data_IF_952226980281
#
_entry.id   IF_952226980281
#
_cell.length_a   1.000
_cell.length_b   1.000
_cell.length_c   1.000
_cell.angle_alpha   90.00
_cell.angle_beta   90.00
_cell.angle_gamma   90.00
#
_symmetry.space_group_name_H-M   'P 1'
#
loop_
_entity.id
_entity.type
_entity.pdbx_description
1 polymer ?
#
# COMPACT_ATOMS: atom_id res chain seq x y z
N UNK A 1 -37.66 40.45 -1.27
CA UNK A 1 -36.33 39.74 -1.94
C UNK A 1 -35.15 39.05 -1.95
N UNK A 2 -34.42 37.80 -1.79
CA UNK A 2 -33.52 37.41 -2.20
C UNK A 2 -32.77 37.50 -0.49
N UNK A 3 -33.12 36.03 0.54
CA UNK A 3 -32.09 34.68 0.50
C UNK A 3 -30.36 35.24 0.38
N UNK A 4 -29.66 35.14 1.42
CA UNK A 4 -28.49 35.11 1.83
C UNK A 4 -28.08 33.78 2.06
N UNK A 5 -27.47 33.01 2.16
CA UNK A 5 -27.66 31.57 2.08
C UNK A 5 -26.18 31.29 3.08
N UNK A 6 -26.40 30.86 4.08
CA UNK A 6 -25.12 30.08 4.83
C UNK A 6 -24.38 29.31 4.00
N UNK A 7 -23.46 29.94 3.74
CA UNK A 7 -23.01 28.38 3.27
C UNK A 7 -22.13 27.16 4.14
N UNK A 8 -22.92 25.95 4.13
CA UNK A 8 -22.98 24.81 4.67
C UNK A 8 -21.39 24.30 3.96
N UNK A 9 -20.07 24.45 5.01
CA UNK A 9 -19.27 23.38 4.46
C UNK A 9 -19.84 22.33 4.55
N UNK A 10 -19.44 21.70 2.95
CA UNK A 10 -19.47 20.36 2.57
C UNK A 10 -18.60 19.53 4.11
N UNK A 11 -18.89 18.81 5.05
CA UNK A 11 -18.35 17.35 4.80
C UNK A 11 -18.41 16.22 3.89
N UNK A 12 -16.93 16.32 3.52
CA UNK A 12 -16.53 15.64 2.65
C UNK A 12 -17.13 14.27 3.52
N UNK A 13 -18.49 13.99 3.73
CA UNK A 13 -18.92 12.81 3.82
C UNK A 13 -17.83 11.42 2.90
N UNK A 14 -17.11 10.76 3.31
CA UNK A 14 -16.42 9.55 2.58
C UNK A 14 -17.33 9.09 1.49
N UNK A 15 -16.89 9.21 0.13
CA UNK A 15 -17.68 8.61 -0.53
C UNK A 15 -16.95 7.42 -0.81
N UNK A 16 -17.79 6.85 -0.65
CA UNK A 16 -16.67 5.33 -0.65
C UNK A 16 -17.09 4.56 -2.26
N UNK A 17 -15.40 5.06 -2.23
CA UNK A 17 -15.01 4.68 -3.34
C UNK A 17 -15.57 3.43 -4.37
N UNK A 18 -16.73 3.78 -5.34
CA UNK A 18 -16.92 3.06 -6.03
C UNK A 18 -16.30 1.35 -6.19
N UNK A 19 -16.84 0.02 -6.33
CA UNK A 19 -16.50 -0.98 -6.28
C UNK A 19 -14.70 -0.84 -6.94
N UNK A 20 -13.43 -0.50 -6.51
CA UNK A 20 -12.19 -0.93 -7.38
C UNK A 20 -11.98 -2.56 -7.68
N UNK A 21 -11.87 -2.31 -8.71
CA UNK A 21 -11.40 -4.15 -9.06
C UNK A 21 -9.79 -3.71 -9.20
N UNK A 22 -9.18 -5.48 -9.30
CA UNK A 22 -7.65 -5.35 -9.19
C UNK A 22 -6.72 -4.63 -10.23
N UNK A 23 -7.62 -4.05 -11.21
CA UNK A 23 -7.33 -3.31 -12.67
C UNK A 23 -6.95 -1.92 -12.06
N UNK A 24 -8.06 -1.80 -11.12
CA UNK A 24 -7.49 -0.05 -10.82
C UNK A 24 -6.45 0.31 -9.71
N UNK A 25 -6.21 -0.65 -8.94
CA UNK A 25 -5.10 -1.01 -7.96
C UNK A 25 -3.55 -1.30 -9.07
N UNK A 26 -3.68 -2.07 -9.74
CA UNK A 26 -2.54 -1.89 -10.71
C UNK A 26 -2.35 -0.91 -11.27
N UNK A 27 -2.86 0.03 -12.04
CA UNK A 27 -2.77 1.74 -12.82
C UNK A 27 -2.08 1.95 -11.60
N UNK A 28 -2.83 2.00 -10.36
CA UNK A 28 -2.03 3.03 -9.47
C UNK A 28 -1.02 3.24 -8.99
N UNK A 29 -1.08 1.38 -8.49
CA UNK A 29 0.47 0.99 -8.17
C UNK A 29 1.67 1.39 -9.30
N UNK A 30 1.08 0.81 -10.59
CA UNK A 30 2.29 0.92 -11.60
C UNK A 30 2.74 2.83 -11.92
N UNK A 31 1.55 3.67 -11.63
CA UNK A 31 1.93 5.16 -11.11
C UNK A 31 3.28 5.48 -9.89
N UNK A 32 2.31 4.65 -8.85
CA UNK A 32 3.62 4.70 -7.90
C UNK A 32 4.49 4.18 -8.46
N UNK A 33 5.17 3.20 -8.84
CA UNK A 33 5.91 2.77 -9.16
C UNK A 33 7.14 3.32 -10.05
N UNK A 34 7.29 4.04 -11.36
CA UNK A 34 7.34 4.89 -12.23
C UNK A 34 7.53 5.88 -11.15
N UNK A 35 7.07 6.89 -10.36
CA UNK A 35 7.78 7.79 -9.71
C UNK A 35 8.69 7.35 -8.76
N UNK A 36 8.84 6.00 -8.11
CA UNK A 36 9.51 5.92 -6.76
C UNK A 36 10.98 5.21 -7.88
N UNK A 37 10.84 4.77 -9.21
CA UNK A 37 11.81 4.40 -10.15
C UNK A 37 12.52 5.62 -10.52
N UNK A 38 12.06 7.07 -10.87
CA UNK A 38 12.26 8.25 -11.06
C UNK A 38 13.37 8.97 -10.07
N UNK A 39 12.94 8.77 -8.84
CA UNK A 39 13.69 9.11 -7.55
C UNK A 39 15.21 8.01 -7.26
N UNK A 40 15.41 6.83 -7.84
CA UNK A 40 16.45 5.89 -7.93
C UNK A 40 16.47 4.96 -8.97
N UNK A 41 17.20 5.62 -9.98
CA UNK A 41 17.37 5.23 -11.03
C UNK A 41 18.17 3.92 -10.96
N UNK A 42 19.22 3.01 -9.80
CA UNK A 42 19.81 2.38 -9.72
C UNK A 42 18.35 0.79 -8.37
N UNK A 43 17.13 1.50 -8.67
CA UNK A 43 16.66 0.29 -8.14
C UNK A 43 16.39 -0.99 -8.18
N UNK A 44 16.63 -1.33 -9.37
CA UNK A 44 16.55 -2.53 -10.03
C UNK A 44 18.15 -3.59 -9.10
N UNK A 45 18.88 -2.65 -8.79
CA UNK A 45 20.68 -2.79 -8.22
C UNK A 45 20.00 -3.25 -6.90
N UNK A 46 19.55 -2.48 -6.55
CA UNK A 46 19.31 -2.78 -4.67
C UNK A 46 18.30 -3.77 -4.92
N UNK A 47 17.31 -4.18 -5.40
CA UNK A 47 16.41 -5.17 -5.66
C UNK A 47 17.36 -6.80 -4.32
N UNK A 48 16.37 -7.09 -3.24
CA UNK A 48 16.98 -8.42 -2.89
C UNK A 48 17.14 -9.73 -4.17
N UNK A 49 16.72 -9.95 -5.11
CA UNK A 49 16.40 -10.83 -5.98
C UNK A 49 17.67 -11.30 -6.45
N UNK A 50 18.86 -10.83 -6.14
CA UNK A 50 20.22 -11.25 -6.80
C UNK A 50 20.32 -11.82 -8.41
N UNK A 51 19.47 -11.28 -9.37
CA UNK A 51 19.63 -11.55 -10.38
C UNK A 51 18.73 -12.98 -10.81
N UNK A 52 18.11 -13.21 -10.21
CA UNK A 52 17.19 -14.12 -10.38
C UNK A 52 15.50 -13.73 -11.06
N UNK A 53 15.85 -12.50 -11.51
CA UNK A 53 15.13 -12.10 -12.90
C UNK A 53 15.26 -10.84 -13.84
N UNK A 54 14.93 -10.73 -15.22
CA UNK A 54 15.31 -9.57 -15.62
C UNK A 54 14.25 -8.24 -14.92
N UNK A 55 15.03 -6.79 -15.45
CA UNK A 55 14.69 -5.90 -14.97
C UNK A 55 12.70 -5.66 -15.41
N UNK A 56 12.38 -6.12 -16.32
CA UNK A 56 10.55 -6.11 -16.99
C UNK A 56 9.82 -7.06 -15.34
N UNK A 57 10.51 -8.24 -15.46
CA UNK A 57 10.14 -9.28 -14.71
C UNK A 57 9.90 -8.75 -13.01
N UNK A 58 10.83 -8.06 -12.72
CA UNK A 58 10.78 -7.56 -11.46
C UNK A 58 10.16 -6.38 -11.07
N UNK A 59 9.79 -5.11 -12.34
CA UNK A 59 9.32 -4.29 -12.67
C UNK A 59 7.69 -4.61 -11.99
N UNK A 60 7.62 -6.07 -13.03
CA UNK A 60 5.87 -6.31 -12.82
C UNK A 60 5.69 -6.92 -11.21
N UNK A 61 6.46 -7.85 -10.40
CA UNK A 61 6.52 -8.24 -9.24
C UNK A 61 6.16 -6.95 -8.31
N UNK A 62 6.77 -6.04 -8.53
CA UNK A 62 7.01 -4.71 -7.91
C UNK A 62 5.85 -4.32 -7.70
N UNK A 63 5.49 -3.67 -9.28
CA UNK A 63 3.88 -3.64 -9.41
C UNK A 63 2.78 -4.71 -8.75
N UNK A 64 3.11 -5.83 -8.93
CA UNK A 64 1.92 -6.29 -8.30
C UNK A 64 1.85 -6.64 -7.02
N UNK A 65 2.89 -6.45 -6.00
CA UNK A 65 2.96 -6.07 -4.50
C UNK A 65 2.54 -5.25 -3.74
N UNK A 66 2.32 -4.11 -4.56
CA UNK A 66 1.94 -2.89 -4.32
C UNK A 66 0.72 -2.54 -4.78
N UNK A 67 -0.07 -2.88 -5.61
CA UNK A 67 -1.27 -3.31 -5.79
C UNK A 67 -2.48 -4.03 -4.81
N UNK A 68 -1.34 -5.62 -4.57
CA UNK A 68 -1.69 -6.42 -3.57
C UNK A 68 -2.01 -5.65 -1.84
N UNK A 69 -0.74 -4.83 -1.59
CA UNK A 69 -0.73 -4.39 -0.79
C UNK A 69 -1.98 -3.80 -0.48
N UNK A 70 -2.16 -2.39 -1.10
CA UNK A 70 -3.03 -1.34 -1.28
C UNK A 70 -4.61 -2.07 -1.24
N UNK A 71 -5.13 -3.36 -2.32
CA UNK A 71 -5.95 -3.93 -2.14
C UNK A 71 -6.32 -4.73 -0.91
N UNK A 72 -5.11 -5.33 -0.32
CA UNK A 72 -5.59 -5.55 1.29
C UNK A 72 -6.24 -4.54 2.11
N UNK A 73 -5.51 -3.32 2.68
CA UNK A 73 -6.31 -2.07 3.24
C UNK A 73 -7.52 -1.64 2.98
N UNK A 74 -7.90 -2.17 0.96
CA UNK A 74 -9.33 -1.60 1.01
C UNK A 74 -10.08 -2.51 1.47
N UNK A 75 -9.90 -3.62 0.85
CA UNK A 75 -10.80 -5.30 1.69
C UNK A 75 -11.13 -4.60 3.23
N UNK A 76 -9.75 -4.79 3.43
CA UNK A 76 -10.12 -4.75 5.44
C UNK A 76 -10.45 -4.08 5.42
N UNK A 77 -10.78 -2.64 5.54
CA UNK A 77 -11.34 -1.48 5.55
C UNK A 77 -13.09 -1.52 5.13
N UNK A 78 -13.16 -1.97 3.81
CA UNK A 78 -14.20 -2.71 3.31
C UNK A 78 -15.14 -3.61 4.22
N UNK A 79 -14.35 -4.16 4.86
CA UNK A 79 -15.24 -6.14 5.78
C UNK A 79 -15.12 -5.74 7.14
N UNK A 80 -14.03 -4.62 7.41
CA UNK A 80 -14.24 -3.79 9.09
C UNK A 80 -13.76 -5.11 9.51
N UNK A 81 -12.29 -5.78 9.02
CA UNK A 81 -11.24 -6.52 10.17
C UNK A 81 -10.50 -5.53 11.16
N UNK A 82 -10.91 -6.16 12.14
CA UNK A 82 -10.49 -5.56 13.26
C UNK A 82 -8.37 -4.86 13.40
N UNK A 83 -8.26 -5.85 12.66
CA UNK A 83 -7.12 -5.23 12.47
C UNK A 83 -5.99 -5.93 11.54
N UNK A 84 -4.84 -5.08 10.56
CA UNK A 84 -3.60 -5.91 9.79
C UNK A 84 -2.60 -5.93 10.67
N UNK A 85 -1.95 -7.20 11.27
CA UNK A 85 -0.50 -7.60 10.91
C UNK A 85 0.49 -6.94 10.35
N UNK A 86 1.30 -6.48 10.15
CA UNK A 86 2.55 -5.90 9.26
C UNK A 86 3.43 -7.61 9.63
N UNK A 87 4.07 -8.38 8.68
CA UNK A 87 4.63 -9.70 8.77
C UNK A 87 6.15 -9.41 7.98
N UNK A 88 7.42 -9.46 8.65
CA UNK A 88 8.40 -9.59 7.19
C UNK A 88 8.63 -11.02 7.22
N UNK A 89 9.34 -10.81 6.07
CA UNK A 89 10.26 -12.76 5.84
C UNK A 89 11.45 -12.65 6.63
N UNK A 90 11.37 -12.18 8.31
CA UNK A 90 12.46 -12.43 9.03
C UNK A 90 13.71 -12.66 8.32
N UNK A 91 14.16 -12.16 7.35
CA UNK A 91 15.73 -12.41 6.82
C UNK A 91 16.54 -11.58 6.53
N UNK A 92 17.73 -11.20 6.34
CA UNK A 92 18.90 -10.56 6.24
C UNK A 92 18.38 -9.28 5.31
N UNK A 93 17.73 -9.10 4.38
CA UNK A 93 17.17 -8.88 3.04
C UNK A 93 15.98 -8.30 3.57
N UNK A 94 15.50 -7.97 4.94
CA UNK A 94 14.40 -7.11 5.52
C UNK A 94 15.25 -5.83 5.73
N UNK A 95 14.66 -4.49 4.85
CA UNK A 95 14.69 -3.35 5.33
C UNK A 95 15.12 -2.78 6.56
N UNK A 96 15.78 -1.99 7.16
CA UNK A 96 15.43 -1.89 8.80
C UNK A 96 14.13 -1.51 9.05
N UNK A 97 13.83 -0.27 8.48
CA UNK A 97 12.07 0.24 8.57
C UNK A 97 10.67 -0.98 8.20
N UNK A 98 10.90 -1.71 7.29
CA UNK A 98 10.55 -3.02 7.62
C UNK A 98 10.46 -3.63 9.21
N UNK A 99 11.90 -3.99 9.38
CA UNK A 99 11.88 -4.65 10.32
C UNK A 99 11.34 -4.21 11.86
N UNK A 100 11.43 -3.24 11.58
CA UNK A 100 10.81 -2.03 12.82
C UNK A 100 9.54 -2.40 13.35
N UNK A 101 8.88 -3.00 11.77
CA UNK A 101 7.26 -2.93 11.93
C UNK A 101 6.89 -4.21 12.03
N UNK A 102 7.74 -4.98 12.16
CA UNK A 102 7.93 -6.55 12.18
C UNK A 102 6.60 -6.94 13.49
N UNK A 103 5.53 -7.68 12.96
CA UNK A 103 4.51 -7.69 14.19
C UNK A 103 3.57 -6.20 14.72
N UNK A 104 4.01 -6.04 14.31
CA UNK A 104 3.11 -4.78 14.55
C UNK A 104 1.61 -4.54 14.44
N UNK A 105 0.92 -4.37 15.02
CA UNK A 105 -0.90 -4.77 14.49
C UNK A 105 -1.58 -3.19 14.31
N UNK A 106 -1.92 -2.80 13.32
CA UNK A 106 -2.51 -1.61 12.86
C UNK A 106 -4.35 -1.85 13.30
N UNK A 107 -4.54 -0.88 13.94
CA UNK A 107 -6.33 -1.37 14.10
C UNK A 107 -7.17 -0.76 12.68
N UNK A 108 -8.09 -0.87 13.02
CA UNK A 108 -9.18 -0.76 11.75
C UNK A 108 -8.84 1.26 12.13
N UNK A 109 -8.97 1.93 13.30
CA UNK A 109 -8.67 3.35 13.15
C UNK A 109 -7.64 4.07 12.72
N UNK A 110 -6.77 3.04 11.98
CA UNK A 110 -4.70 3.62 12.11
C UNK A 110 -5.02 3.10 10.31
N UNK A 111 -6.08 2.77 9.52
CA UNK A 111 -5.89 2.11 8.18
C UNK A 111 -5.97 3.06 7.57
N UNK A 112 -6.22 4.46 7.61
CA UNK A 112 -6.00 5.97 7.11
C UNK A 112 -4.17 6.41 6.72
N UNK A 113 -3.69 5.71 8.11
CA UNK A 113 -2.30 5.97 8.16
C UNK A 113 -1.49 5.24 7.98
N UNK A 114 -1.55 3.41 8.14
CA UNK A 114 -1.49 2.49 6.89
C UNK A 114 -1.70 2.87 5.40
N UNK A 115 -2.49 3.17 5.11
CA UNK A 115 -2.70 3.38 3.47
C UNK A 115 -1.88 4.48 2.89
N UNK A 116 -1.34 5.24 3.62
CA UNK A 116 -0.06 6.39 3.59
C UNK A 116 1.04 6.01 3.59
N UNK A 117 1.35 4.66 4.24
CA UNK A 117 2.79 4.52 3.77
C UNK A 117 2.85 3.70 2.77
N UNK A 118 4.15 4.40 2.23
CA UNK A 118 5.01 3.75 0.69
C UNK A 118 5.45 2.78 0.70
N UNK A 119 5.16 1.76 -0.12
CA UNK A 119 6.09 0.06 0.43
C UNK A 119 7.43 1.26 -0.12
N UNK A 120 8.35 0.32 0.20
CA UNK A 120 9.90 0.21 -0.32
C UNK A 120 9.99 -0.57 -1.49
N UNK A 121 10.56 0.26 -2.34
CA UNK A 121 11.14 -1.22 -3.71
C UNK A 121 12.07 -2.13 -3.02
N UNK A 122 11.43 -3.22 -3.23
CA UNK A 122 12.20 -4.87 -3.20
C UNK A 122 11.77 -4.90 -1.43
N UNK A 123 11.08 -4.31 -1.27
CA UNK A 123 10.39 -4.86 0.45
C UNK A 123 9.53 -6.15 0.60
N UNK A 124 10.33 -6.73 1.72
CA UNK A 124 9.71 -8.06 1.86
C UNK A 124 9.19 -8.24 3.31
N UNK A 125 7.98 -7.21 3.28
CA UNK A 125 6.63 -7.61 4.23
C UNK A 125 5.44 -7.48 3.45
N UNK A 126 4.43 -8.06 3.97
CA UNK A 126 3.51 -8.53 3.90
C UNK A 126 1.75 -7.69 4.98
N UNK A 127 0.83 -7.94 4.61
CA UNK A 127 0.03 -7.32 5.57
C UNK A 127 -0.86 -8.70 6.02
N UNK A 128 -1.22 -9.23 6.91
CA UNK A 128 -1.83 -10.25 7.63
C UNK A 128 -3.15 -10.19 8.15
N UNK A 129 -4.28 -10.18 8.00
CA UNK A 129 -5.42 -10.24 8.69
C UNK A 129 -5.79 -10.59 9.81
N UNK A 130 -5.29 -9.86 10.83
CA UNK A 130 -5.80 -10.50 12.85
C UNK A 130 -7.09 -11.13 12.56
N UNK A 131 -7.23 -12.61 12.61
CA UNK A 131 -8.55 -13.40 13.19
C UNK A 131 -8.80 -12.65 14.64
N UNK A 132 -10.05 -12.18 15.05
CA UNK A 132 -9.67 -12.44 16.14
C UNK A 132 -10.29 -14.24 16.94
#
# INVERSE_FOLDING_TARGET
MKFWKRGKEKKDEGSFEGNKNFLDFLKSARLEMEGLMDQDTEWFYHLPYKGAMSLEKAKDLEIEKRAVWRRVIYDARRTQLAGLRWETRSDDLVCPECQKMDNRIFSFAEYDTLNRMVMHIGCRCNLVSVRE
#
